data_IF_312601889716
#
_entry.id   IF_312601889716
#
_cell.length_a   1.000
_cell.length_b   1.000
_cell.length_c   1.000
_cell.angle_alpha   90.00
_cell.angle_beta   90.00
_cell.angle_gamma   90.00
#
_symmetry.space_group_name_H-M   'P 1'
#
loop_
_entity.id
_entity.type
_entity.pdbx_description
1 polymer ?
#
# COMPACT_ATOMS: atom_id res chain seq x y z
N UNK A 1 -6.89 14.25 4.99
CA UNK A 1 -6.44 13.23 4.34
C UNK A 1 -6.12 13.37 3.08
N UNK A 2 -5.06 12.76 2.37
CA UNK A 2 -4.54 12.91 1.22
C UNK A 2 -4.40 11.33 0.93
N UNK A 3 -5.10 11.10 0.00
CA UNK A 3 -4.71 9.09 -0.30
C UNK A 3 -3.55 9.70 -1.50
N UNK A 4 -2.14 8.82 -1.21
CA UNK A 4 -1.53 9.26 -2.04
C UNK A 4 -1.92 8.29 -3.46
N UNK A 5 -1.59 8.89 -4.85
CA UNK A 5 -1.67 8.29 -6.26
C UNK A 5 -1.48 7.26 -6.43
N UNK A 6 -1.80 6.37 -7.19
CA UNK A 6 -1.06 4.72 -7.15
C UNK A 6 0.26 5.03 -8.06
N UNK A 7 0.63 6.13 -8.07
CA UNK A 7 2.12 6.69 -8.82
C UNK A 7 3.16 7.18 -7.64
N UNK A 8 2.11 7.76 -6.84
CA UNK A 8 2.92 8.10 -5.17
C UNK A 8 2.90 6.51 -4.82
N UNK A 9 2.03 6.00 -4.41
CA UNK A 9 2.30 4.93 -3.72
C UNK A 9 3.38 4.04 -4.47
N UNK A 10 3.59 3.72 -5.46
CA UNK A 10 4.55 2.74 -6.20
C UNK A 10 5.94 3.60 -6.02
N UNK A 11 6.13 4.89 -5.78
CA UNK A 11 7.21 5.50 -5.92
C UNK A 11 7.92 5.25 -4.31
N UNK A 12 7.01 5.40 -3.15
CA UNK A 12 7.00 5.38 -1.49
C UNK A 12 7.51 3.86 -1.48
N UNK A 13 6.83 3.16 -1.89
CA UNK A 13 7.16 1.42 -1.83
C UNK A 13 8.57 1.07 -2.18
N UNK A 14 8.62 1.78 -3.49
CA UNK A 14 10.18 1.69 -4.14
C UNK A 14 11.33 1.82 -2.83
N UNK A 15 10.82 3.39 -2.56
CA UNK A 15 12.03 4.16 -1.81
C UNK A 15 12.22 3.04 -0.44
N UNK A 16 11.15 2.26 -0.15
CA UNK A 16 11.44 1.29 1.35
C UNK A 16 11.80 -0.04 0.91
N UNK A 17 11.33 -0.58 -0.33
CA UNK A 17 12.22 -1.72 -0.71
C UNK A 17 13.31 -1.64 -1.13
N UNK A 18 13.63 -0.60 -1.96
CA UNK A 18 15.24 -0.16 -2.66
C UNK A 18 14.61 -0.94 -3.99
N UNK A 19 13.61 -1.54 -4.64
CA UNK A 19 13.28 -1.96 -5.83
C UNK A 19 13.41 -0.66 -6.50
N UNK A 20 14.17 -1.11 -7.94
CA UNK A 20 14.21 -0.42 -9.23
C UNK A 20 13.07 0.08 -9.69
N UNK A 21 12.06 -1.16 -10.04
CA UNK A 21 10.68 -0.91 -10.90
C UNK A 21 9.71 -1.82 -9.76
N UNK A 22 8.31 -1.00 -9.26
CA UNK A 22 7.28 -1.86 -9.15
C UNK A 22 6.12 -1.62 -10.10
N UNK A 23 5.52 -3.18 -10.54
CA UNK A 23 4.30 -2.69 -11.88
C UNK A 23 3.25 -2.83 -11.15
N UNK A 24 2.09 -2.10 -10.88
CA UNK A 24 1.21 -1.70 -9.95
C UNK A 24 0.27 -3.13 -10.27
N UNK A 25 0.06 -3.89 -11.70
CA UNK A 25 -0.81 -4.66 -11.93
C UNK A 25 -0.06 -6.06 -11.99
N UNK A 26 1.43 -6.41 -11.34
CA UNK A 26 1.96 -7.42 -10.75
C UNK A 26 1.78 -7.81 -9.29
N UNK A 27 1.31 -8.91 -8.64
CA UNK A 27 1.07 -9.59 -7.47
C UNK A 27 2.66 -8.90 -6.71
N UNK A 28 2.31 -8.44 -5.49
CA UNK A 28 3.60 -8.37 -4.75
C UNK A 28 4.44 -8.95 -4.11
N UNK A 29 4.01 -10.51 -4.32
CA UNK A 29 4.87 -11.86 -4.41
C UNK A 29 5.76 -12.23 -5.13
N UNK A 30 5.30 -11.80 -6.88
CA UNK A 30 6.26 -11.68 -7.71
C UNK A 30 7.24 -10.59 -7.77
N UNK A 31 7.19 -9.65 -6.62
CA UNK A 31 8.05 -8.43 -6.62
C UNK A 31 9.20 -9.11 -6.04
N UNK A 32 10.54 -9.71 -6.46
CA UNK A 32 11.43 -10.40 -5.57
C UNK A 32 12.30 -8.76 -4.80
N UNK A 33 12.25 -8.19 -4.81
CA UNK A 33 12.90 -6.80 -4.10
C UNK A 33 11.68 -6.01 -2.90
N UNK A 34 10.65 -6.55 -2.79
CA UNK A 34 9.63 -6.33 -1.72
C UNK A 34 9.22 -7.57 -1.20
N UNK A 35 9.99 -7.15 0.08
CA UNK A 35 9.67 -8.33 1.28
C UNK A 35 7.81 -7.73 2.16
N UNK A 36 8.02 -8.08 3.01
CA UNK A 36 6.80 -8.24 4.12
C UNK A 36 6.88 -7.00 5.10
N UNK A 37 8.37 -6.72 5.28
CA UNK A 37 9.08 -6.01 6.42
C UNK A 37 8.92 -4.44 5.63
N UNK A 38 9.01 -4.47 4.36
CA UNK A 38 9.25 -3.17 3.74
C UNK A 38 7.63 -2.69 3.37
N UNK A 39 7.10 -3.87 3.33
CA UNK A 39 5.40 -3.48 3.24
C UNK A 39 4.61 -2.73 4.65
N UNK A 40 5.51 -3.76 6.01
CA UNK A 40 5.33 -2.94 7.27
C UNK A 40 5.64 -1.75 7.11
N UNK A 41 6.85 -1.14 6.64
CA UNK A 41 7.93 0.08 7.31
C UNK A 41 7.08 0.63 6.46
N UNK A 42 6.74 0.90 5.00
CA UNK A 42 5.64 1.63 4.54
C UNK A 42 4.64 2.06 5.53
N UNK A 43 3.64 0.74 5.46
CA UNK A 43 2.40 1.08 6.65
C UNK A 43 2.49 2.16 7.74
N UNK A 44 3.94 1.75 7.85
CA UNK A 44 3.50 2.63 9.05
C UNK A 44 4.04 3.76 9.10
N UNK A 45 5.18 3.97 8.09
CA UNK A 45 5.76 6.10 7.78
C UNK A 45 4.12 6.55 6.77
N UNK A 46 3.06 5.43 6.43
CA UNK A 46 1.80 6.20 5.95
C UNK A 46 0.86 6.05 7.11
N UNK A 47 1.00 5.48 8.27
CA UNK A 47 0.17 5.61 9.26
C UNK A 47 0.31 7.39 10.19
N UNK A 48 2.12 7.28 10.39
CA UNK A 48 2.26 8.36 10.95
C UNK A 48 2.46 9.69 9.83
N UNK A 49 2.11 9.69 8.55
CA UNK A 49 1.54 10.60 7.81
C UNK A 49 0.17 11.18 7.86
N UNK A 50 -1.13 9.73 7.89
CA UNK A 50 -2.03 9.96 7.92
C UNK A 50 -3.07 9.11 9.47
N UNK A 51 -2.32 9.53 10.59
CA UNK A 51 -3.16 9.54 11.83
C UNK A 51 -4.55 9.07 11.94
N UNK A 52 -5.07 9.62 11.03
CA UNK A 52 -6.79 9.28 11.00
C UNK A 52 -7.20 8.74 9.91
N UNK A 53 -6.00 7.87 8.89
CA UNK A 53 -6.33 7.08 7.99
C UNK A 53 -7.63 5.44 8.12
N UNK A 54 -6.78 5.52 9.30
CA UNK A 54 -7.45 3.78 9.56
C UNK A 54 -6.49 2.76 8.64
N UNK A 55 -5.79 2.72 8.21
CA UNK A 55 -4.87 1.92 7.41
C UNK A 55 -4.13 1.13 8.37
N UNK A 56 -4.41 -0.46 8.33
CA UNK A 56 -3.41 -1.49 8.57
C UNK A 56 -3.37 -2.67 8.44
N UNK A 57 -2.49 -3.36 8.59
CA UNK A 57 -1.79 -4.63 7.92
C UNK A 57 -3.41 -5.47 6.82
N UNK A 58 -4.52 -5.10 7.50
CA UNK A 58 -5.48 -5.72 6.42
C UNK A 58 -5.49 -5.32 4.79
N UNK A 59 -5.06 -3.63 4.84
CA UNK A 59 -5.04 -3.42 3.21
C UNK A 59 -3.52 -4.27 2.56
N UNK A 60 -2.95 -4.94 2.88
CA UNK A 60 -2.20 -6.56 2.63
C UNK A 60 -2.28 -7.55 2.55
N UNK A 61 -3.79 -8.00 3.11
CA UNK A 61 -4.61 -8.96 2.98
C UNK A 61 -4.57 -9.77 1.70
N UNK A 62 -3.49 -10.99 1.41
CA UNK A 62 -3.00 -11.53 0.40
C UNK A 62 -4.08 -13.01 0.53
N UNK A 63 -5.00 -12.89 0.46
CA UNK A 63 -5.88 -14.91 0.41
C UNK A 63 -5.70 -15.45 -0.61
N UNK A 64 -5.49 -14.90 -2.02
CA UNK A 64 -5.36 -15.15 -3.26
C UNK A 64 -4.19 -15.22 -3.61
N UNK A 65 -3.09 -15.03 -3.14
CA UNK A 65 -1.74 -14.63 -3.70
C UNK A 65 -1.71 -13.40 -4.95
N UNK A 66 -2.46 -13.12 -5.36
CA UNK A 66 -2.93 -11.89 -6.22
C UNK A 66 -2.57 -10.55 -6.00
N UNK A 67 -2.42 -10.04 -4.33
CA UNK A 67 -2.65 -8.80 -4.34
C UNK A 67 -1.36 -8.03 -5.00
N UNK A 68 -2.13 -6.94 -5.33
CA UNK A 68 -1.22 -6.11 -6.57
C UNK A 68 -0.64 -4.63 -5.36
N UNK A 69 -0.14 -3.77 -6.27
CA UNK A 69 0.19 -1.99 -5.93
C UNK A 69 -1.22 -1.46 -5.71
N UNK A 70 -2.20 -2.55 -6.58
CA UNK A 70 -3.55 -1.55 -7.65
C UNK A 70 -4.56 -1.94 -6.39
N UNK A 71 -4.87 -3.10 -5.78
CA UNK A 71 -5.44 -3.67 -4.69
C UNK A 71 -5.47 -3.02 -3.58
N UNK A 72 -4.33 -2.55 -3.41
CA UNK A 72 -3.56 -2.03 -1.88
C UNK A 72 -4.15 -0.63 -2.25
N UNK A 73 -3.88 0.01 -3.22
CA UNK A 73 -4.34 1.45 -3.48
C UNK A 73 -6.07 1.64 -3.56
N UNK A 74 -6.74 0.78 -4.08
CA UNK A 74 -8.00 0.49 -4.04
C UNK A 74 -8.67 0.62 -2.13
N UNK A 75 -7.70 -0.31 -2.12
CA UNK A 75 -8.30 -0.49 -0.38
C UNK A 75 -8.40 0.64 0.51
N UNK A 76 -6.69 1.23 0.39
CA UNK A 76 -6.39 2.96 1.03
C UNK A 76 -7.79 3.54 0.69
N UNK A 77 -7.96 3.99 -0.75
CA UNK A 77 -9.40 4.35 -0.72
C UNK A 77 -10.34 4.09 -0.78
N UNK A 78 -10.91 2.92 -0.39
CA UNK A 78 -12.01 2.92 0.11
C UNK A 78 -11.95 2.54 1.31
N UNK A 79 -11.18 2.70 2.64
CA UNK A 79 -11.01 3.08 3.95
C UNK A 79 -11.36 5.06 3.88
N UNK A 80 -10.29 5.58 3.23
CA UNK A 80 -10.51 7.13 3.66
C UNK A 80 -12.51 7.41 3.20
N UNK A 81 -12.86 6.50 2.10
CA UNK A 81 -14.17 6.87 1.38
C UNK A 81 -15.02 6.43 2.70
N UNK A 82 -14.86 5.40 2.99
CA UNK A 82 -15.85 4.27 4.22
C UNK A 82 -15.85 5.78 5.28
N UNK A 83 -14.46 6.38 6.04
CA UNK A 83 -14.36 7.43 7.52
C UNK A 83 -15.22 8.72 6.82
N UNK A 84 -15.28 9.36 5.50
CA UNK A 84 -16.27 10.38 5.63
C UNK A 84 -17.36 10.07 5.22
N UNK A 85 -18.51 9.07 5.39
CA UNK A 85 -19.63 8.70 5.54
C UNK A 85 -20.04 8.67 7.08
N UNK A 86 -19.20 8.80 7.77
CA UNK A 86 -19.22 8.42 9.21
C UNK A 86 -19.83 9.41 10.01
#
# INVERSE_FOLDING_TARGET
MMIPSLEDLIEQMKAVSGALTIDADVPLTDIADVDSMDLMEWLYGFQSANPDAGADANVFDNEDSLLTVRIVHERLTLLVTADAVG
#
